data_IF_333505891984
#
_entry.id   IF_333505891984
#
_cell.length_a   1.000
_cell.length_b   1.000
_cell.length_c   1.000
_cell.angle_alpha   90.00
_cell.angle_beta   90.00
_cell.angle_gamma   90.00
#
_symmetry.space_group_name_H-M   'P 1'
#
loop_
_entity.id
_entity.type
_entity.pdbx_description
1 polymer ?
#
# COMPACT_ATOMS: atom_id res chain seq x y z
N UNK A 1 20.81 14.15 19.03
CA UNK A 1 22.06 14.63 20.59
C UNK A 1 22.04 14.35 21.67
N UNK A 2 21.22 14.63 22.67
CA UNK A 2 21.09 14.49 23.36
C UNK A 2 21.21 12.40 23.98
N UNK A 3 20.17 11.54 23.06
CA UNK A 3 19.65 10.80 22.84
C UNK A 3 20.93 9.23 22.81
N UNK A 4 21.92 10.10 21.89
CA UNK A 4 22.56 9.53 21.09
C UNK A 4 23.98 9.13 22.18
N UNK A 5 24.23 10.49 22.94
CA UNK A 5 25.04 10.35 24.25
C UNK A 5 24.74 9.78 25.21
N UNK A 6 22.89 9.64 25.52
CA UNK A 6 23.01 8.76 26.94
C UNK A 6 22.91 7.05 26.44
N UNK A 7 22.84 6.86 25.21
CA UNK A 7 23.33 5.46 24.66
C UNK A 7 24.64 4.80 24.49
N UNK A 8 25.36 5.85 24.13
CA UNK A 8 26.47 5.67 24.64
C UNK A 8 27.13 5.25 25.75
N UNK A 9 26.93 6.40 26.87
CA UNK A 9 26.48 6.17 28.60
C UNK A 9 26.76 4.86 29.06
N UNK A 10 25.11 4.44 28.42
CA UNK A 10 24.65 2.84 28.73
C UNK A 10 25.81 2.07 28.23
N UNK A 11 26.21 2.09 27.17
CA UNK A 11 27.55 1.01 26.79
C UNK A 11 28.32 0.83 27.49
N UNK A 12 28.82 1.98 27.49
CA UNK A 12 30.18 2.42 28.37
C UNK A 12 30.21 1.47 29.76
N UNK A 13 29.00 1.77 30.71
CA UNK A 13 28.89 0.68 31.79
C UNK A 13 28.78 -0.76 31.60
N UNK A 14 28.84 -1.33 30.20
CA UNK A 14 29.22 -2.54 30.31
C UNK A 14 30.35 -3.19 29.67
N UNK A 15 30.70 -2.66 28.70
CA UNK A 15 31.92 -2.68 28.01
C UNK A 15 32.99 -1.06 27.44
N UNK A 16 34.57 -1.82 27.40
CA UNK A 16 34.82 -0.64 26.76
C UNK A 16 34.75 -0.05 25.08
N UNK A 17 34.82 1.26 25.44
CA UNK A 17 34.17 2.21 24.11
C UNK A 17 35.25 2.46 23.00
N UNK A 18 35.36 1.35 22.51
CA UNK A 18 36.40 1.56 21.37
C UNK A 18 35.53 2.45 20.18
N UNK A 19 36.41 3.22 19.38
CA UNK A 19 36.51 4.18 18.32
C UNK A 19 35.16 4.05 17.07
N UNK A 20 35.72 2.63 16.94
CA UNK A 20 34.84 1.40 16.47
C UNK A 20 33.53 1.61 16.32
N UNK A 21 33.15 1.19 17.64
CA UNK A 21 31.78 1.58 18.16
C UNK A 21 31.40 2.48 18.60
N UNK A 22 32.00 3.58 18.73
CA UNK A 22 31.09 5.05 18.75
C UNK A 22 30.94 5.14 17.22
N UNK A 23 31.80 4.96 16.46
CA UNK A 23 31.60 5.30 14.71
C UNK A 23 30.57 4.09 14.10
N UNK A 24 30.08 3.01 14.67
CA UNK A 24 28.75 2.53 14.23
C UNK A 24 27.79 2.73 15.17
N UNK A 25 27.28 3.06 16.20
CA UNK A 25 26.70 3.66 16.93
C UNK A 25 25.85 4.94 16.44
N UNK A 26 27.36 5.93 16.22
CA UNK A 26 26.74 7.19 15.18
C UNK A 26 26.25 6.83 13.93
N UNK A 27 26.65 5.69 13.14
CA UNK A 27 26.15 5.47 11.52
C UNK A 27 24.37 4.88 12.15
N UNK A 28 24.13 3.84 12.87
CA UNK A 28 23.26 3.36 13.11
C UNK A 28 22.04 4.31 13.72
N UNK A 29 22.37 5.78 14.48
CA UNK A 29 21.86 6.35 14.60
C UNK A 29 20.79 7.27 13.54
N UNK A 30 22.09 8.11 12.67
CA UNK A 30 21.89 8.39 11.07
C UNK A 30 21.06 7.50 10.02
N UNK A 31 21.08 6.33 10.55
CA UNK A 31 20.50 5.21 9.29
C UNK A 31 18.95 5.45 9.99
N UNK A 32 18.60 5.67 11.59
CA UNK A 32 17.28 5.60 11.92
C UNK A 32 17.22 3.89 11.81
N UNK A 33 17.68 3.32 13.37
CA UNK A 33 17.21 1.69 13.06
C UNK A 33 15.45 1.96 13.13
N UNK A 34 15.19 0.33 12.40
CA UNK A 34 13.64 0.19 12.24
C UNK A 34 12.67 0.57 13.50
N UNK A 35 12.04 1.75 13.02
CA UNK A 35 10.49 1.93 14.07
C UNK A 35 10.28 0.65 14.47
N UNK A 36 9.35 0.89 15.63
CA UNK A 36 8.24 -0.61 16.19
C UNK A 36 7.53 -0.67 14.73
N UNK A 37 6.99 0.65 14.18
CA UNK A 37 6.33 0.47 13.06
C UNK A 37 6.35 -0.39 12.04
N UNK A 38 7.87 -0.32 11.68
CA UNK A 38 8.88 -1.05 10.47
C UNK A 38 8.54 -3.08 11.08
N UNK A 39 8.67 -3.18 12.15
CA UNK A 39 8.51 -4.54 12.10
C UNK A 39 7.29 -5.26 12.39
N UNK A 40 6.03 -4.07 12.39
CA UNK A 40 4.83 -4.76 12.15
C UNK A 40 4.73 -4.50 10.71
N UNK A 41 5.17 -5.60 10.10
CA UNK A 41 4.17 -5.81 8.37
C UNK A 41 3.28 -5.55 8.30
N UNK A 42 2.40 -5.08 7.67
CA UNK A 42 0.93 -5.31 7.57
C UNK A 42 0.72 -5.53 6.23
N UNK A 43 1.04 -6.83 6.37
CA UNK A 43 1.18 -7.69 5.17
C UNK A 43 -0.08 -8.32 4.85
N UNK A 44 -0.74 -7.38 3.45
CA UNK A 44 -2.53 -8.01 3.20
C UNK A 44 -2.37 -9.48 2.69
N UNK A 45 -3.44 -10.57 3.52
CA UNK A 45 -3.74 -11.39 3.33
C UNK A 45 -4.67 -11.90 2.40
N UNK A 46 -4.68 -12.52 1.34
CA UNK A 46 -5.70 -12.34 0.22
C UNK A 46 -5.86 -14.37 -0.01
N UNK A 47 -6.37 -14.46 -1.15
CA UNK A 47 -7.12 -16.12 -1.15
C UNK A 47 -6.04 -16.27 -2.42
N UNK A 48 -5.22 -15.51 -2.80
CA UNK A 48 -3.79 -15.85 -3.80
C UNK A 48 -3.20 -15.86 -3.85
N UNK A 49 -2.54 -15.54 -2.22
CA UNK A 49 -1.07 -15.16 -2.10
C UNK A 49 -1.28 -13.87 -0.96
N UNK A 50 -0.05 -13.41 -0.14
CA UNK A 50 -0.03 -11.92 0.33
C UNK A 50 0.58 -11.19 -0.61
N UNK A 51 0.40 -9.84 -0.29
CA UNK A 51 0.75 -8.31 -0.76
C UNK A 51 1.28 -7.64 0.76
N UNK A 52 2.59 -8.16 0.30
CA UNK A 52 3.50 -6.71 1.26
C UNK A 52 4.02 -5.58 1.17
N UNK A 53 3.81 -4.63 1.71
CA UNK A 53 4.97 -3.33 1.35
C UNK A 53 6.21 -3.76 1.27
N UNK A 54 7.01 -2.90 0.50
CA UNK A 54 8.30 -3.17 -0.26
C UNK A 54 9.63 -2.46 0.75
N UNK A 55 8.58 -1.00 1.25
CA UNK A 55 9.18 0.22 1.34
C UNK A 55 8.22 1.15 2.53
N UNK A 56 9.16 1.98 3.06
CA UNK A 56 8.60 2.92 4.46
C UNK A 56 7.28 3.53 3.89
N UNK A 57 7.12 3.86 2.64
CA UNK A 57 6.08 4.76 2.31
C UNK A 57 4.85 3.81 1.98
N UNK A 58 4.88 2.42 1.40
CA UNK A 58 4.00 1.70 1.54
C UNK A 58 3.37 0.99 2.65
N UNK A 59 4.30 0.80 3.88
CA UNK A 59 3.46 0.35 4.78
C UNK A 59 3.51 1.73 5.49
N UNK A 60 3.55 2.91 5.41
CA UNK A 60 2.77 4.18 5.57
C UNK A 60 1.58 3.98 5.10
N UNK A 61 1.76 4.23 3.86
CA UNK A 61 0.31 4.38 3.25
C UNK A 61 -0.95 2.71 3.65
N UNK A 62 -0.32 1.54 3.77
CA UNK A 62 -1.11 0.35 4.66
C UNK A 62 -1.59 0.92 5.51
N UNK A 63 -0.25 1.31 6.66
CA UNK A 63 -1.40 2.07 8.06
C UNK A 63 -2.41 2.89 7.76
N UNK A 64 -1.93 3.73 6.72
CA UNK A 64 -3.20 4.82 6.87
C UNK A 64 -4.10 4.29 6.24
N UNK A 65 -4.29 3.58 5.62
CA UNK A 65 -5.74 2.72 5.27
C UNK A 65 -6.37 2.04 6.18
N UNK A 66 -6.05 1.45 7.23
CA UNK A 66 -6.39 0.54 7.92
C UNK A 66 -6.73 1.61 9.06
N UNK A 67 -6.01 2.33 10.04
CA UNK A 67 -6.26 3.08 10.92
C UNK A 67 -7.34 4.80 10.23
N UNK A 68 -7.54 5.32 9.13
CA UNK A 68 -8.24 6.26 8.75
C UNK A 68 -9.37 6.13 7.57
N UNK A 69 -10.23 6.74 7.68
CA UNK A 69 -11.75 6.46 6.95
C UNK A 69 -11.49 6.88 5.57
N UNK A 70 -10.67 7.97 5.11
CA UNK A 70 -9.91 8.49 4.13
C UNK A 70 -8.61 8.41 3.96
N UNK A 71 -8.03 7.66 3.39
CA UNK A 71 -6.66 7.75 2.60
C UNK A 71 -6.35 8.53 1.37
N UNK A 72 -5.17 9.19 1.42
CA UNK A 72 -4.93 9.89 -0.26
C UNK A 72 -4.12 9.17 -0.33
N UNK A 73 -3.48 8.14 -1.48
CA UNK A 73 -2.13 7.93 -1.61
C UNK A 73 -1.58 8.78 -3.10
N UNK A 74 -0.89 9.39 -2.85
CA UNK A 74 0.01 10.23 -3.50
C UNK A 74 1.27 9.69 -3.60
N UNK A 75 1.86 9.64 -5.03
CA UNK A 75 3.48 9.52 -5.31
C UNK A 75 3.42 9.42 -6.58
N UNK A 76 4.55 9.04 -7.51
CA UNK A 76 5.08 8.68 -8.90
C UNK A 76 4.28 7.40 -9.14
N UNK A 77 4.21 6.91 -10.70
CA UNK A 77 3.62 6.22 -11.25
C UNK A 77 4.36 5.06 -11.08
N UNK A 78 4.08 3.68 -10.71
CA UNK A 78 4.50 2.07 -10.66
C UNK A 78 4.90 2.23 -9.07
N UNK A 79 4.44 2.83 -7.99
CA UNK A 79 4.84 2.85 -6.84
C UNK A 79 3.40 2.06 -6.00
N UNK A 80 2.94 1.60 -6.40
CA UNK A 80 1.64 0.33 -5.95
C UNK A 80 0.67 1.09 -5.22
N UNK A 81 0.22 2.46 -5.77
CA UNK A 81 -0.99 2.78 -4.79
C UNK A 81 -2.09 2.64 -5.01
N UNK A 82 -2.53 2.27 -6.37
CA UNK A 82 -3.71 1.32 -6.79
C UNK A 82 -3.98 0.12 -6.22
N UNK A 83 -2.84 -1.06 -6.17
CA UNK A 83 -2.83 -2.16 -6.09
C UNK A 83 -2.75 -2.47 -4.76
N UNK A 84 -1.77 -1.80 -4.14
CA UNK A 84 -2.05 -2.02 -2.25
C UNK A 84 -3.54 -0.98 -1.71
N UNK A 85 -4.17 -0.38 -3.15
CA UNK A 85 -6.06 -0.11 -1.84
C UNK A 85 -6.20 -1.00 -2.10
N UNK A 86 -6.53 -1.77 -3.66
CA UNK A 86 -7.21 -2.82 -3.99
C UNK A 86 -6.82 -4.21 -2.82
N UNK A 87 -5.77 -4.44 -3.17
CA UNK A 87 -5.31 -5.23 -2.35
C UNK A 87 -5.82 -5.34 -0.54
N UNK A 88 -6.03 -4.41 -0.27
CA UNK A 88 -6.73 -3.85 1.39
C UNK A 88 -8.07 -4.44 1.33
N UNK A 89 -8.90 -3.42 0.06
CA UNK A 89 -10.21 -3.65 -0.48
C UNK A 89 -10.92 -5.43 -0.33
N UNK A 90 -9.87 -5.97 -0.96
CA UNK A 90 -10.29 -7.09 -1.02
C UNK A 90 -9.87 -8.06 0.11
N UNK A 91 -9.09 -7.42 1.24
CA UNK A 91 -9.18 -8.32 2.13
C UNK A 91 -10.03 -8.03 3.40
N UNK A 92 -10.72 -6.42 3.05
CA UNK A 92 -11.24 -5.89 3.61
C UNK A 92 -12.91 -6.43 3.47
N UNK A 93 -13.26 -6.93 1.90
CA UNK A 93 -14.65 -7.88 1.59
C UNK A 93 -14.08 -8.90 2.33
N UNK A 94 -13.12 -9.65 2.07
CA UNK A 94 -13.20 -11.61 2.60
C UNK A 94 -13.11 -11.37 4.71
N UNK A 95 -12.70 -10.44 5.11
CA UNK A 95 -12.55 -10.72 6.27
C UNK A 95 -14.29 -9.97 6.70
N UNK A 96 -15.12 -9.98 5.61
CA UNK A 96 -16.77 -9.16 5.93
C UNK A 96 -16.49 -7.74 6.48
N UNK A 97 -16.01 -6.96 6.49
CA UNK A 97 -15.77 -5.78 7.33
C UNK A 97 -16.61 -4.72 6.00
N UNK A 98 -16.64 -4.99 5.09
CA UNK A 98 -17.05 -3.89 4.14
C UNK A 98 -18.08 -4.95 3.46
N UNK A 99 -19.03 -4.82 2.93
CA UNK A 99 -20.29 -5.42 1.92
C UNK A 99 -20.06 -5.24 0.39
N UNK A 100 -19.34 -4.46 0.32
CA UNK A 100 -19.51 -3.45 -1.74
C UNK A 100 -18.00 -2.81 -1.70
N UNK A 101 -16.71 -2.66 -2.74
CA UNK A 101 -15.64 -2.07 -3.36
C UNK A 101 -16.53 -1.14 -4.39
N UNK A 102 -16.55 -0.25 -4.19
CA UNK A 102 -16.66 1.07 -5.71
C UNK A 102 -15.48 1.69 -5.81
N UNK A 103 -14.97 1.41 -7.22
CA UNK A 103 -14.13 1.60 -8.19
C UNK A 103 -14.43 2.93 -9.13
N UNK A 104 -13.66 3.75 -8.91
CA UNK A 104 -14.21 5.01 -9.56
C UNK A 104 -12.99 5.90 -9.90
N UNK A 105 -13.09 6.07 -11.34
CA UNK A 105 -11.85 6.92 -12.23
C UNK A 105 -12.57 8.06 -12.67
N UNK A 106 -12.19 9.60 -12.74
CA UNK A 106 -12.88 10.89 -13.28
C UNK A 106 -12.29 10.13 -14.82
N UNK A 107 -13.69 10.93 -15.59
CA UNK A 107 -13.97 10.90 -16.80
C UNK A 107 -12.55 11.88 -17.89
N UNK A 108 -12.35 11.95 -17.18
CA UNK A 108 -11.10 13.11 -18.23
C UNK A 108 -9.87 12.86 -17.65
N UNK A 109 -8.51 12.87 -18.04
CA UNK A 109 -7.26 12.99 -18.00
C UNK A 109 -6.74 14.10 -18.52
N UNK A 110 -5.56 14.84 -17.59
CA UNK A 110 -5.31 15.83 -17.47
C UNK A 110 -4.41 16.17 -18.78
N UNK A 111 -5.41 16.53 -20.23
CA UNK A 111 -5.22 17.29 -21.22
C UNK A 111 -5.15 16.74 -22.28
N UNK A 112 -5.64 15.68 -22.82
CA UNK A 112 -6.87 15.26 -23.97
C UNK A 112 -8.29 15.26 -23.59
N UNK A 113 -8.59 16.28 -25.18
CA UNK A 113 -10.14 15.94 -25.09
C UNK A 113 -10.45 14.91 -25.86
N UNK A 114 -11.43 14.39 -24.99
CA UNK A 114 -12.20 13.14 -24.75
C UNK A 114 -12.42 12.58 -26.26
N UNK A 115 -11.59 12.48 -27.27
CA UNK A 115 -11.55 11.95 -28.61
C UNK A 115 -12.37 11.22 -28.46
N UNK A 116 -13.58 10.99 -29.31
CA UNK A 116 -15.08 9.72 -29.47
C UNK A 116 -14.59 8.38 -30.05
N UNK A 117 -14.25 7.67 -28.80
CA UNK A 117 -13.63 6.63 -29.24
C UNK A 117 -14.91 5.71 -29.22
N UNK A 118 -15.20 5.50 -30.76
CA UNK A 118 -16.40 4.92 -31.15
C UNK A 118 -16.92 4.06 -30.72
N UNK A 119 -17.71 3.55 -30.01
CA UNK A 119 -18.51 2.42 -29.36
C UNK A 119 -20.19 3.15 -28.20
N UNK A 120 -20.21 2.21 -27.31
CA UNK A 120 -21.16 2.30 -26.23
C UNK A 120 -19.90 2.85 -24.95
N UNK A 121 -20.99 3.23 -24.01
CA UNK A 121 -20.22 4.20 -22.82
C UNK A 121 -19.30 3.13 -21.83
N UNK A 122 -19.67 2.09 -22.11
CA UNK A 122 -18.71 0.59 -21.05
C UNK A 122 -17.30 1.06 -22.06
N UNK A 123 -17.80 0.80 -23.36
CA UNK A 123 -15.94 0.54 -23.99
C UNK A 123 -15.13 1.88 -24.39
N UNK A 124 -16.03 2.81 -23.24
CA UNK A 124 -14.92 4.07 -23.01
C UNK A 124 -14.59 4.36 -22.13
N UNK A 125 -14.97 3.75 -20.70
CA UNK A 125 -14.24 3.34 -19.30
C UNK A 125 -14.09 2.58 -19.38
N UNK A 126 -13.95 0.95 -20.09
CA UNK A 126 -12.86 0.08 -19.48
C UNK A 126 -11.79 0.23 -19.65
N UNK A 127 -11.00 0.50 -20.89
CA UNK A 127 -9.64 0.68 -20.68
C UNK A 127 -9.16 1.80 -19.52
N UNK A 128 -9.83 1.73 -18.94
CA UNK A 128 -9.16 3.33 -17.90
C UNK A 128 -9.77 2.63 -16.51
N UNK A 129 -11.04 1.34 -15.91
CA UNK A 129 -10.77 0.33 -15.12
C UNK A 129 -9.62 -0.69 -15.48
N UNK A 130 -9.24 -1.12 -16.51
CA UNK A 130 -8.69 -2.16 -16.05
C UNK A 130 -7.49 -2.56 -15.43
N UNK A 131 -6.70 -1.90 -14.97
CA UNK A 131 -5.78 -1.87 -14.02
C UNK A 131 -6.31 -2.52 -12.71
N UNK A 132 -7.06 -1.72 -12.17
CA UNK A 132 -8.00 -2.82 -11.36
C UNK A 132 -8.62 -3.44 -11.23
N UNK A 133 -9.21 -4.11 -12.50
CA UNK A 133 -9.77 -5.11 -12.82
C UNK A 133 -8.98 -6.33 -12.50
N UNK A 134 -7.45 -5.83 -13.72
CA UNK A 134 -6.52 -7.18 -13.40
C UNK A 134 -6.04 -7.80 -12.16
N UNK A 135 -5.50 -6.13 -10.78
CA UNK A 135 -5.55 -6.76 -9.19
C UNK A 135 -6.35 -7.40 -9.32
N UNK A 136 -7.73 -7.19 -9.42
CA UNK A 136 -8.70 -8.19 -9.17
C UNK A 136 -8.90 -9.68 -9.31
N UNK A 137 -8.44 -10.14 -10.74
CA UNK A 137 -8.56 -11.06 -11.20
C UNK A 137 -7.37 -11.65 -10.42
N UNK A 138 -6.12 -11.29 -10.16
CA UNK A 138 -4.81 -11.46 -9.38
C UNK A 138 -5.41 -12.39 -8.37
N UNK A 139 -5.55 -11.45 -7.51
CA UNK A 139 -5.85 -11.68 -6.12
C UNK A 139 -7.38 -12.14 -5.60
N UNK A 140 -8.42 -12.15 -6.60
CA UNK A 140 -9.53 -13.23 -6.48
C UNK A 140 -9.67 -14.45 -7.13
N UNK A 141 -8.86 -14.31 -8.45
CA UNK A 141 -9.14 -15.39 -9.49
C UNK A 141 -10.84 -14.70 -10.21
N UNK A 142 -10.42 -15.09 -11.68
CA UNK A 142 -11.44 -14.74 -12.70
C UNK A 142 -12.98 -15.21 -12.48
N UNK A 143 -13.34 -16.26 -12.04
CA UNK A 143 -14.67 -16.72 -12.02
C UNK A 143 -15.16 -15.88 -10.27
N UNK A 144 -14.26 -15.28 -9.55
CA UNK A 144 -14.71 -15.32 -8.26
C UNK A 144 -14.92 -13.25 -8.25
N UNK A 145 -14.20 -12.96 -9.07
CA UNK A 145 -14.75 -11.38 -9.58
C UNK A 145 -15.53 -11.13 -10.46
N UNK A 146 -15.84 -11.96 -11.66
CA UNK A 146 -16.76 -11.99 -12.07
C UNK A 146 -18.27 -12.19 -11.85
N UNK A 147 -18.76 -13.32 -10.43
CA UNK A 147 -19.73 -13.28 -9.70
C UNK A 147 -19.88 -12.48 -8.80
N UNK A 148 -18.89 -11.28 -7.91
CA UNK A 148 -18.82 -10.41 -7.37
C UNK A 148 -19.73 -8.79 -8.48
N UNK A 149 -19.45 -8.85 -9.88
CA UNK A 149 -19.93 -7.84 -10.63
C UNK A 149 -20.98 -7.79 -10.93
N UNK A 150 -21.47 -9.30 -10.76
CA UNK A 150 -22.91 -9.66 -11.59
C UNK A 150 -23.78 -9.52 -10.52
N UNK A 151 -23.40 -9.53 -8.98
CA UNK A 151 -24.10 -9.10 -7.72
C UNK A 151 -23.73 -8.03 -7.24
N UNK A 152 -23.42 -7.37 -8.23
CA UNK A 152 -23.05 -5.74 -7.69
C UNK A 152 -22.41 -5.81 -6.38
N UNK A 153 -21.42 -6.77 -6.16
CA UNK A 153 -20.41 -6.23 -4.86
C UNK A 153 -18.96 -5.52 -5.02
N UNK A 154 -18.93 -5.89 -6.69
CA UNK A 154 -17.92 -4.66 -7.02
C UNK A 154 -18.37 -4.14 -8.19
N UNK A 155 -18.61 -2.44 -8.14
CA UNK A 155 -18.91 -2.25 -8.88
C UNK A 155 -18.12 -0.87 -9.46
#
# INVERSE_FOLDING_TARGET
AEQTTARAFQLAEAEEVTPERVHLALREHDRGGPTEEERADPGIRLPRGGVRARGHHQRQYLSNIHSHDLTFGVGPAGTGKTYLAVACAVESLQAQTIHRVVLVRPAVEAGERLGFLPGDLTQKVDPYLRPMYDALYEMLGFDRVARFIERNVIE
#
